data_IF_392813518588
#
_entry.id   IF_392813518588
#
_cell.length_a   1.000
_cell.length_b   1.000
_cell.length_c   1.000
_cell.angle_alpha   90.00
_cell.angle_beta   90.00
_cell.angle_gamma   90.00
#
_symmetry.space_group_name_H-M   'P 1'
#
loop_
_entity.id
_entity.type
_entity.pdbx_description
1 polymer ?
#
# COMPACT_ATOMS: atom_id res chain seq x y z
N UNK A 1 -10.88 -50.90 -74.27
CA UNK A 1 -11.17 -50.10 -73.72
C UNK A 1 -10.75 -50.73 -71.81
N UNK A 2 -9.81 -49.82 -71.31
CA UNK A 2 -8.98 -49.51 -69.81
C UNK A 2 -9.42 -48.83 -69.24
N UNK A 3 -10.17 -49.00 -68.11
CA UNK A 3 -10.76 -48.39 -67.14
C UNK A 3 -9.17 -47.95 -66.16
N UNK A 4 -9.88 -46.70 -66.03
CA UNK A 4 -8.82 -46.14 -64.45
C UNK A 4 -9.56 -45.32 -63.71
N UNK A 5 -9.12 -44.79 -62.63
CA UNK A 5 -9.26 -45.54 -61.42
C UNK A 5 -10.21 -45.01 -60.05
N UNK A 6 -10.65 -45.79 -59.10
CA UNK A 6 -10.94 -45.28 -57.57
C UNK A 6 -9.80 -45.17 -56.79
N UNK A 7 -9.14 -44.08 -56.50
CA UNK A 7 -8.65 -43.95 -55.75
C UNK A 7 -9.59 -43.10 -54.20
N UNK A 8 -8.97 -43.90 -53.10
CA UNK A 8 -9.47 -43.71 -52.03
C UNK A 8 -9.12 -42.58 -51.03
N UNK A 9 -10.21 -41.95 -50.53
CA UNK A 9 -9.94 -40.60 -49.91
C UNK A 9 -8.92 -40.91 -48.45
N UNK A 10 -7.98 -40.94 -48.17
CA UNK A 10 -6.84 -40.98 -47.16
C UNK A 10 -7.02 -39.45 -46.01
N UNK A 11 -7.75 -39.83 -44.67
CA UNK A 11 -7.41 -39.83 -44.00
C UNK A 11 -6.91 -37.42 -43.56
N UNK A 12 -7.76 -37.12 -43.94
CA UNK A 12 -7.78 -35.33 -43.99
C UNK A 12 -7.96 -34.94 -42.37
N UNK A 13 -8.80 -35.61 -41.61
CA UNK A 13 -9.13 -35.20 -40.89
C UNK A 13 -8.37 -34.94 -39.86
N UNK A 14 -7.58 -35.88 -39.23
CA UNK A 14 -6.17 -35.94 -38.12
C UNK A 14 -4.98 -34.87 -38.47
N UNK A 15 -5.15 -34.25 -39.50
CA UNK A 15 -4.18 -33.51 -39.68
C UNK A 15 -4.31 -31.75 -39.08
N UNK A 16 -5.48 -31.74 -39.26
CA UNK A 16 -5.88 -30.00 -38.75
C UNK A 16 -6.16 -30.19 -37.73
N UNK A 17 -6.67 -31.36 -36.60
CA UNK A 17 -6.95 -31.74 -35.66
C UNK A 17 -5.34 -31.38 -34.64
N UNK A 18 -4.52 -32.00 -35.21
CA UNK A 18 -3.40 -31.80 -34.47
C UNK A 18 -2.62 -30.76 -34.82
N UNK A 19 -2.77 -29.79 -35.89
CA UNK A 19 -2.35 -27.99 -35.80
C UNK A 19 -3.16 -27.55 -34.88
N UNK A 20 -4.57 -27.76 -34.55
CA UNK A 20 -5.06 -27.15 -33.87
C UNK A 20 -4.83 -27.22 -32.45
N UNK A 21 -4.47 -28.32 -32.11
CA UNK A 21 -3.96 -28.76 -30.69
C UNK A 21 -2.79 -28.48 -30.53
N UNK A 22 -1.78 -28.44 -31.27
CA UNK A 22 -0.59 -27.23 -31.48
C UNK A 22 -0.49 -26.09 -31.23
N UNK A 23 -1.39 -25.82 -31.96
CA UNK A 23 -1.56 -24.01 -31.95
C UNK A 23 -2.36 -23.50 -30.40
N UNK A 24 -2.95 -24.60 -29.99
CA UNK A 24 -4.01 -24.02 -28.01
C UNK A 24 -2.97 -24.44 -27.38
N UNK A 25 -1.63 -25.31 -27.68
CA UNK A 25 -0.95 -25.33 -26.64
C UNK A 25 -0.09 -24.14 -26.46
N UNK A 26 0.11 -23.80 -27.83
CA UNK A 26 1.33 -22.83 -27.86
C UNK A 26 0.39 -21.27 -27.69
N UNK A 27 -0.74 -21.09 -27.49
CA UNK A 27 -1.62 -20.51 -26.82
C UNK A 27 -1.19 -20.17 -25.61
N UNK A 28 -1.81 -21.70 -24.84
CA UNK A 28 -1.58 -21.78 -23.65
C UNK A 28 -0.32 -21.72 -22.80
N UNK A 29 0.93 -21.73 -23.54
CA UNK A 29 2.33 -21.89 -23.40
C UNK A 29 2.57 -20.18 -23.23
N UNK A 30 1.96 -19.59 -24.11
CA UNK A 30 2.73 -17.85 -24.32
C UNK A 30 1.24 -17.32 -22.86
N UNK A 31 -0.22 -17.40 -22.68
CA UNK A 31 -0.80 -17.42 -21.52
C UNK A 31 0.01 -17.62 -20.41
N UNK A 32 0.46 -18.36 -19.89
CA UNK A 32 1.11 -18.77 -18.53
C UNK A 32 2.70 -18.18 -18.56
N UNK A 33 3.15 -18.34 -19.89
CA UNK A 33 4.40 -17.66 -19.44
C UNK A 33 3.97 -15.46 -19.34
N UNK A 34 2.92 -15.02 -19.82
CA UNK A 34 2.74 -13.72 -19.84
C UNK A 34 2.00 -13.74 -18.27
N UNK A 35 1.60 -14.56 -17.58
CA UNK A 35 0.75 -14.99 -16.43
C UNK A 35 1.95 -14.73 -15.06
N UNK A 36 3.22 -15.28 -15.86
CA UNK A 36 4.63 -15.84 -14.69
C UNK A 36 4.98 -14.41 -14.86
N UNK A 37 5.15 -13.65 -15.57
CA UNK A 37 5.97 -12.68 -16.22
C UNK A 37 5.62 -11.09 -15.49
N UNK A 38 3.88 -11.40 -15.58
CA UNK A 38 3.03 -10.50 -14.80
C UNK A 38 3.31 -10.46 -13.30
N UNK A 39 2.78 -12.13 -12.67
CA UNK A 39 3.42 -11.51 -11.13
C UNK A 39 4.85 -11.70 -10.83
N UNK A 40 5.50 -11.90 -11.44
CA UNK A 40 7.40 -11.62 -11.34
C UNK A 40 7.47 -10.35 -11.41
N UNK A 41 7.03 -9.55 -11.97
CA UNK A 41 7.14 -8.14 -12.24
C UNK A 41 6.24 -7.56 -10.75
N UNK A 42 5.09 -7.82 -11.26
CA UNK A 42 4.54 -7.13 -9.36
C UNK A 42 4.88 -7.25 -8.26
N UNK A 43 5.28 -8.50 -8.06
CA UNK A 43 6.71 -9.33 -6.82
C UNK A 43 7.65 -8.21 -6.96
N UNK A 44 8.67 -7.42 -8.04
CA UNK A 44 9.10 -7.16 -8.48
C UNK A 44 9.13 -5.35 -8.35
N UNK A 45 8.23 -5.13 -8.01
CA UNK A 45 7.41 -3.80 -8.49
C UNK A 45 7.27 -3.64 -7.13
N UNK A 46 6.52 -4.41 -6.16
CA UNK A 46 6.50 -4.39 -4.80
C UNK A 46 7.96 -3.75 -4.20
N UNK A 47 9.07 -4.59 -4.32
CA UNK A 47 9.91 -4.56 -4.02
C UNK A 47 11.02 -3.13 -4.19
N UNK A 48 10.41 -2.80 -5.03
CA UNK A 48 11.21 -1.55 -6.07
C UNK A 48 10.36 -0.36 -5.68
N UNK A 49 9.25 -0.60 -5.44
CA UNK A 49 7.71 0.65 -4.92
C UNK A 49 8.36 0.76 -2.99
N UNK A 50 8.89 -0.01 -1.99
CA UNK A 50 8.97 -0.37 -1.02
C UNK A 50 10.73 0.45 -0.98
N UNK A 51 11.70 0.01 -2.01
CA UNK A 51 13.13 0.35 -2.05
C UNK A 51 13.15 1.83 -2.43
N UNK A 52 12.04 2.02 -3.21
CA UNK A 52 11.90 3.37 -3.61
C UNK A 52 11.52 4.33 -2.65
N UNK A 53 10.46 3.98 -1.95
CA UNK A 53 10.06 4.78 -0.77
C UNK A 53 11.21 4.87 0.32
N UNK A 54 11.77 3.87 0.64
CA UNK A 54 12.81 4.20 1.59
C UNK A 54 13.65 5.16 1.32
N UNK A 55 14.17 4.77 -0.31
CA UNK A 55 15.12 5.89 -0.54
C UNK A 55 15.03 7.02 -0.60
N UNK A 56 13.38 7.52 -0.87
CA UNK A 56 12.61 8.36 -1.18
C UNK A 56 12.64 9.35 -0.09
N UNK A 57 12.57 8.25 1.17
CA UNK A 57 12.19 8.92 2.64
C UNK A 57 13.51 9.35 3.18
N UNK A 58 14.92 9.03 3.07
CA UNK A 58 16.08 8.49 3.09
C UNK A 58 16.79 10.03 2.47
N UNK A 59 16.51 10.15 1.26
CA UNK A 59 16.76 10.96 0.42
C UNK A 59 15.95 12.39 0.96
N UNK A 60 14.97 12.54 1.28
CA UNK A 60 13.85 14.07 1.82
C UNK A 60 14.54 14.15 3.30
N UNK A 61 15.16 13.23 4.20
CA UNK A 61 15.51 13.13 5.47
C UNK A 61 17.50 14.17 5.20
N UNK A 62 17.69 13.84 4.48
CA UNK A 62 19.04 14.13 3.74
C UNK A 62 19.11 16.21 3.62
N UNK A 63 18.27 15.81 2.30
CA UNK A 63 17.39 17.27 2.10
C UNK A 63 16.98 18.29 3.02
N UNK A 64 16.32 17.81 4.20
CA UNK A 64 15.81 18.66 5.57
C UNK A 64 17.04 18.42 6.67
N UNK A 65 17.97 17.90 6.53
CA UNK A 65 19.01 18.13 7.11
C UNK A 65 19.71 19.49 6.44
N UNK A 66 20.13 19.43 4.98
CA UNK A 66 20.65 20.26 4.40
C UNK A 66 20.06 22.13 4.70
N UNK A 67 18.52 21.53 4.74
CA UNK A 67 17.80 22.63 4.81
C UNK A 67 18.06 23.15 6.76
N UNK A 68 17.72 22.56 7.89
CA UNK A 68 18.38 22.70 9.06
C UNK A 68 19.86 23.28 9.25
N UNK A 69 21.07 22.59 8.68
CA UNK A 69 21.89 23.37 8.60
C UNK A 69 22.00 24.21 7.82
N UNK A 70 21.39 24.66 7.23
CA UNK A 70 21.77 26.47 6.30
C UNK A 70 20.63 27.27 7.49
N UNK A 71 19.67 26.87 7.93
CA UNK A 71 18.77 27.56 8.64
C UNK A 71 19.24 27.39 10.23
N UNK A 72 20.66 26.79 10.71
CA UNK A 72 21.57 26.60 11.96
C UNK A 72 20.93 26.41 12.76
N UNK A 73 20.00 25.10 12.84
CA UNK A 73 19.27 24.55 13.27
C UNK A 73 20.00 23.00 13.51
N UNK A 74 21.36 23.44 13.95
CA UNK A 74 22.37 22.46 14.17
C UNK A 74 21.86 20.79 14.45
N UNK A 75 21.27 20.92 16.10
CA UNK A 75 20.84 19.59 16.58
C UNK A 75 19.89 19.20 15.46
N UNK A 76 18.26 19.24 15.13
CA UNK A 76 18.04 18.94 13.87
C UNK A 76 18.46 18.49 13.05
N UNK A 77 19.61 18.69 12.44
CA UNK A 77 20.39 18.47 11.06
C UNK A 77 21.06 17.52 11.43
N UNK A 78 21.75 17.38 13.08
CA UNK A 78 22.16 16.37 13.65
C UNK A 78 21.32 14.96 13.43
N UNK A 79 20.38 15.20 14.20
CA UNK A 79 19.28 14.21 14.35
C UNK A 79 19.08 13.29 13.02
N UNK A 80 18.84 14.59 11.85
CA UNK A 80 18.91 13.55 10.33
C UNK A 80 19.66 13.05 9.73
N UNK A 81 20.72 13.62 9.63
CA UNK A 81 22.18 12.96 9.60
C UNK A 81 21.97 11.61 9.83
N UNK A 82 22.07 11.39 11.05
CA UNK A 82 22.07 10.61 12.16
C UNK A 82 21.11 9.38 11.53
N UNK A 83 19.94 9.80 11.57
CA UNK A 83 18.73 8.73 10.63
C UNK A 83 18.88 8.03 9.30
N UNK A 84 19.77 8.98 8.86
CA UNK A 84 20.07 9.50 7.50
C UNK A 84 21.29 7.64 7.24
N UNK A 85 22.26 7.95 8.25
CA UNK A 85 23.35 6.85 7.98
C UNK A 85 23.24 5.47 8.73
N UNK A 86 21.94 5.77 10.02
CA UNK A 86 21.52 4.28 10.20
C UNK A 86 20.74 3.49 8.89
N UNK A 87 20.25 4.33 8.45
CA UNK A 87 19.43 3.60 7.20
C UNK A 87 20.03 3.18 5.50
N UNK A 88 21.22 4.21 5.47
CA UNK A 88 22.17 4.19 4.89
C UNK A 88 23.91 4.64 5.09
N UNK A 89 24.38 3.46 5.24
CA UNK A 89 25.56 4.15 6.21
C UNK A 89 26.78 4.42 5.37
N UNK A 90 26.39 4.13 3.78
CA UNK A 90 27.34 4.82 2.84
C UNK A 90 26.41 5.59 1.86
N UNK A 91 25.52 6.52 2.55
CA UNK A 91 24.93 7.54 1.69
C UNK A 91 25.65 8.81 1.55
N UNK A 92 25.84 9.08 0.44
CA UNK A 92 26.79 9.91 -0.10
C UNK A 92 26.95 11.47 0.57
N UNK A 93 27.80 12.12 0.86
CA UNK A 93 27.67 13.56 1.69
C UNK A 93 27.32 13.40 2.96
N UNK A 94 26.76 12.56 3.99
CA UNK A 94 26.16 12.43 5.09
C UNK A 94 27.21 12.38 6.23
N UNK A 95 27.82 11.52 6.60
CA UNK A 95 28.89 11.71 7.05
C UNK A 95 29.79 13.15 7.34
N UNK A 96 30.13 13.76 6.38
CA UNK A 96 30.71 15.30 6.19
C UNK A 96 29.49 16.28 6.70
N UNK A 97 28.40 15.99 6.32
CA UNK A 97 27.26 16.76 6.74
C UNK A 97 27.47 16.77 8.46
N UNK A 98 27.31 15.57 8.63
CA UNK A 98 26.95 15.26 10.16
C UNK A 98 28.08 16.31 11.19
N UNK A 99 28.97 15.83 10.45
CA UNK A 99 30.43 16.47 11.01
C UNK A 99 30.50 17.99 11.11
N UNK A 100 30.07 18.39 9.97
CA UNK A 100 29.98 19.58 9.94
C UNK A 100 28.66 20.46 11.09
N UNK A 101 28.05 19.35 11.23
CA UNK A 101 26.17 20.08 12.09
C UNK A 101 27.38 19.68 13.80
N UNK A 102 27.66 18.56 13.71
CA UNK A 102 28.63 18.61 15.17
C UNK A 102 29.65 19.85 15.82
N UNK A 103 30.58 19.66 14.46
CA UNK A 103 31.42 20.82 14.60
C UNK A 103 31.18 22.57 15.24
N UNK A 104 29.86 22.55 14.31
CA UNK A 104 29.07 23.85 14.66
C UNK A 104 28.38 24.03 16.21
N UNK A 105 27.75 22.83 16.00
CA UNK A 105 27.27 22.63 18.16
C UNK A 105 28.50 23.12 19.05
N UNK A 106 29.60 22.18 18.75
CA UNK A 106 30.66 22.26 19.78
C UNK A 106 31.79 24.08 19.93
N UNK A 107 31.56 24.57 18.36
CA UNK A 107 32.06 25.78 18.40
C UNK A 107 30.70 26.79 18.93
N UNK A 108 29.84 26.82 18.88
CA UNK A 108 28.90 27.82 19.32
C UNK A 108 28.96 27.49 21.43
N UNK A 109 29.35 25.97 21.74
CA UNK A 109 29.62 26.20 23.03
C UNK A 109 30.74 26.65 23.86
N UNK A 110 31.19 28.08 23.06
CA UNK A 110 32.72 28.70 23.43
C UNK A 110 31.96 28.95 24.78
N UNK A 111 33.06 29.35 25.77
CA UNK A 111 32.59 30.71 26.56
C UNK A 111 32.67 31.70 26.15
N UNK A 112 31.41 32.44 26.49
CA UNK A 112 30.90 33.56 26.62
C UNK A 112 32.06 34.77 27.19
N UNK A 113 32.79 35.11 26.28
CA UNK A 113 33.25 36.43 27.40
C UNK A 113 32.11 37.42 27.84
N UNK A 114 32.16 37.27 29.45
CA UNK A 114 31.70 38.05 29.96
C UNK A 114 31.26 39.84 29.63
N UNK A 115 30.40 40.48 28.74
CA UNK A 115 30.34 41.95 28.68
C UNK A 115 29.92 42.21 30.15
N UNK A 116 30.99 43.47 30.49
CA UNK A 116 30.29 44.43 31.66
C UNK A 116 29.10 44.38 32.09
N UNK A 117 28.53 44.25 32.91
CA UNK A 117 26.90 44.40 32.92
C UNK A 117 26.49 45.86 32.47
N UNK A 118 25.41 46.04 31.58
CA UNK A 118 24.45 46.91 31.00
C UNK A 118 23.43 46.74 31.98
N UNK A 119 23.04 47.49 32.77
CA UNK A 119 21.81 47.26 33.36
C UNK A 119 20.68 47.19 32.45
N UNK A 120 20.35 46.18 31.79
CA UNK A 120 19.08 45.73 31.12
C UNK A 120 18.20 45.00 32.34
N UNK A 121 16.90 46.06 32.53
CA UNK A 121 15.79 44.89 33.44
C UNK A 121 16.19 43.37 32.91
N UNK A 122 15.57 42.69 34.00
CA UNK A 122 15.55 41.32 34.04
C UNK A 122 14.64 41.26 33.09
N UNK A 123 14.01 40.35 32.02
CA UNK A 123 12.81 40.32 31.63
C UNK A 123 11.94 39.03 32.35
N UNK A 124 10.91 39.94 32.73
CA UNK A 124 9.69 39.33 33.10
C UNK A 124 9.31 37.50 32.81
N UNK A 125 9.53 36.69 32.60
CA UNK A 125 9.04 35.43 31.87
C UNK A 125 8.16 34.47 32.83
N UNK A 126 7.13 35.26 33.61
CA UNK A 126 6.31 34.17 34.08
C UNK A 126 4.95 33.57 32.66
N UNK A 127 5.13 34.70 32.40
CA UNK A 127 3.58 34.35 31.51
C UNK A 127 3.85 33.19 30.77
N UNK A 128 5.36 33.19 30.29
CA UNK A 128 6.09 31.86 29.27
C UNK A 128 6.26 30.58 30.07
N UNK A 129 6.49 30.79 31.56
CA UNK A 129 6.79 29.59 32.36
C UNK A 129 5.41 28.75 32.56
N UNK A 130 4.48 29.82 32.75
CA UNK A 130 2.86 29.62 33.36
C UNK A 130 2.88 28.82 31.76
N UNK A 131 2.35 29.20 30.76
CA UNK A 131 2.57 28.46 29.03
C UNK A 131 2.82 26.97 29.44
N UNK A 132 3.90 26.98 29.62
CA UNK A 132 5.50 25.92 29.75
C UNK A 132 4.73 25.09 30.31
N UNK A 133 4.70 24.95 31.66
CA UNK A 133 3.80 24.25 32.66
C UNK A 133 2.29 23.32 32.32
N UNK A 134 1.50 24.95 31.77
CA UNK A 134 0.54 24.03 31.10
C UNK A 134 0.56 23.38 30.18
N UNK A 135 1.37 23.64 29.29
CA UNK A 135 1.59 22.48 27.97
C UNK A 135 2.23 21.26 28.39
N UNK A 136 3.15 20.86 29.58
CA UNK A 136 2.85 20.01 30.14
C UNK A 136 2.09 19.00 30.24
N UNK A 137 1.30 19.76 31.41
CA UNK A 137 -0.03 19.29 32.20
C UNK A 137 -0.84 18.48 31.03
N UNK A 138 -1.11 19.26 29.59
CA UNK A 138 -1.52 18.75 28.91
C UNK A 138 -1.65 17.79 27.53
N UNK A 139 -0.05 17.66 27.80
CA UNK A 139 0.64 16.32 27.15
C UNK A 139 0.87 14.95 28.17
N UNK A 140 0.54 15.26 29.82
CA UNK A 140 0.15 14.42 30.58
C UNK A 140 -1.16 13.51 30.54
N UNK A 141 -1.94 14.71 29.82
CA UNK A 141 -3.47 14.34 29.96
C UNK A 141 -3.59 13.78 28.55
N UNK A 142 -2.67 13.85 28.11
CA UNK A 142 -3.12 13.10 26.10
C UNK A 142 -3.72 14.04 25.54
N UNK A 143 -4.11 15.68 26.34
CA UNK A 143 -4.77 16.36 25.92
C UNK A 143 -3.94 17.02 24.50
N UNK A 144 -3.67 16.60 23.42
CA UNK A 144 -3.00 17.24 21.95
C UNK A 144 -3.40 18.41 21.58
N UNK A 145 -4.54 18.63 21.49
CA UNK A 145 -4.96 19.52 20.94
C UNK A 145 -4.56 21.18 21.62
N UNK A 146 -4.68 21.20 22.97
CA UNK A 146 -4.47 22.09 24.02
C UNK A 146 -2.90 22.07 24.12
N UNK A 147 -1.97 21.07 24.36
CA UNK A 147 -0.96 21.21 24.48
C UNK A 147 -0.06 21.78 22.87
N UNK A 148 -0.68 21.66 21.75
CA UNK A 148 -0.45 22.20 20.43
C UNK A 148 -0.66 23.86 20.16
N UNK A 149 -1.62 23.70 21.25
CA UNK A 149 -2.07 25.25 21.03
C UNK A 149 -1.23 26.52 21.70
N UNK A 150 -0.98 26.09 23.24
CA UNK A 150 -0.76 26.35 23.83
C UNK A 150 0.79 26.56 24.09
N UNK A 151 1.66 25.69 23.19
CA UNK A 151 2.86 25.64 22.53
C UNK A 151 3.56 26.88 21.66
N UNK A 152 2.37 26.64 20.69
CA UNK A 152 2.14 27.68 19.73
C UNK A 152 2.14 29.05 20.10
N UNK A 153 1.29 29.26 21.13
CA UNK A 153 0.69 30.41 21.69
C UNK A 153 2.52 30.98 22.33
N UNK A 154 3.42 30.27 23.70
CA UNK A 154 4.48 30.25 23.84
C UNK A 154 5.15 30.78 22.77
N UNK A 155 5.58 30.08 21.96
CA UNK A 155 6.50 30.25 20.39
C UNK A 155 5.99 31.47 20.24
N UNK A 156 4.77 32.27 19.92
CA UNK A 156 4.54 33.25 19.52
C UNK A 156 4.74 34.43 19.95
N UNK A 157 4.69 34.24 21.84
CA UNK A 157 4.85 35.12 22.81
C UNK A 157 6.35 35.41 22.87
N UNK A 158 7.34 34.49 22.54
CA UNK A 158 8.77 33.95 23.00
C UNK A 158 9.41 32.89 22.17
N UNK A 159 9.91 33.19 20.58
CA UNK A 159 10.14 31.62 20.31
C UNK A 159 11.59 31.27 20.88
N UNK A 160 12.26 32.00 21.85
CA UNK A 160 13.78 31.67 22.51
C UNK A 160 13.71 30.80 23.63
N UNK A 161 12.16 31.24 24.41
CA UNK A 161 11.82 30.66 25.94
C UNK A 161 12.36 29.10 25.23
N UNK A 162 13.17 28.73 26.15
CA UNK A 162 13.17 27.02 26.17
C UNK A 162 12.68 26.30 24.88
N UNK A 163 13.50 26.32 23.89
CA UNK A 163 13.18 26.55 22.67
C UNK A 163 13.34 24.80 22.13
N UNK A 164 14.04 24.67 22.23
CA UNK A 164 14.59 22.88 21.94
C UNK A 164 13.85 22.02 23.14
N UNK A 165 13.17 22.36 23.93
CA UNK A 165 11.82 21.65 24.69
C UNK A 165 10.79 21.60 24.45
N UNK A 166 10.43 22.88 23.80
CA UNK A 166 8.92 23.48 23.30
C UNK A 166 9.02 22.57 21.75
N UNK A 167 9.86 22.67 21.45
CA UNK A 167 10.03 21.77 19.59
C UNK A 167 10.06 20.44 19.96
N UNK A 168 9.90 19.52 20.65
CA UNK A 168 10.34 18.49 21.57
C UNK A 168 9.10 18.07 21.48
N UNK A 169 8.47 19.08 22.44
CA UNK A 169 6.61 18.84 22.95
C UNK A 169 6.17 19.03 21.65
N UNK A 170 6.07 19.98 20.86
CA UNK A 170 5.66 19.95 19.52
C UNK A 170 5.72 18.86 18.65
N UNK A 171 6.60 17.93 18.81
CA UNK A 171 6.84 16.99 18.20
C UNK A 171 5.70 15.62 18.61
N UNK A 172 6.10 15.48 20.13
CA UNK A 172 5.51 14.13 20.63
C UNK A 172 3.59 14.63 20.23
N UNK A 173 2.98 15.66 20.72
CA UNK A 173 2.17 16.35 20.40
C UNK A 173 1.66 16.21 19.39
N UNK A 174 2.06 16.67 18.42
CA UNK A 174 1.71 16.44 16.67
C UNK A 174 1.56 15.06 16.56
N UNK A 175 2.94 14.45 16.75
CA UNK A 175 2.65 12.87 16.54
C UNK A 175 1.53 11.96 17.10
N UNK A 176 1.36 12.14 18.44
CA UNK A 176 0.32 11.46 18.78
C UNK A 176 -0.96 11.72 18.15
N UNK A 177 -1.25 12.90 18.05
CA UNK A 177 -2.37 13.76 17.87
C UNK A 177 -2.49 12.88 16.41
N UNK A 178 -1.60 12.84 15.48
CA UNK A 178 -1.89 12.67 14.09
C UNK A 178 -2.13 10.95 14.14
N UNK A 179 -1.56 9.98 15.28
CA UNK A 179 -2.35 8.74 14.88
C UNK A 179 -3.51 8.70 15.65
N UNK A 180 -3.80 9.62 16.79
CA UNK A 180 -5.09 9.43 17.18
C UNK A 180 -6.50 9.81 16.32
N UNK A 181 -5.72 10.72 15.25
CA UNK A 181 -7.03 11.14 14.08
C UNK A 181 -7.12 10.21 13.78
N UNK A 182 -5.88 9.22 12.81
CA UNK A 182 -6.07 8.61 11.83
C UNK A 182 -6.76 6.97 12.58
N UNK A 183 -6.27 6.52 13.47
CA UNK A 183 -7.26 5.46 14.16
C UNK A 183 -8.43 5.45 14.97
N UNK A 184 -8.59 6.95 15.70
CA UNK A 184 -9.98 6.73 16.39
C UNK A 184 -11.13 7.53 15.72
N UNK A 185 -10.50 8.66 14.72
CA UNK A 185 -11.24 9.61 14.17
C UNK A 185 -11.64 9.31 12.74
N UNK A 186 -10.75 8.35 12.37
CA UNK A 186 -10.94 8.34 10.87
C UNK A 186 -10.82 9.43 9.81
N UNK A 187 -9.84 10.25 10.55
CA UNK A 187 -9.28 11.64 9.64
C UNK A 187 -7.90 11.12 9.24
N UNK A 188 -8.14 10.72 8.04
CA UNK A 188 -6.54 10.37 7.66
C UNK A 188 -5.68 11.51 7.14
N UNK A 189 -6.35 12.06 6.91
CA UNK A 189 -5.92 13.37 6.05
C UNK A 189 -5.06 13.99 7.11
N UNK A 190 -6.35 15.07 7.74
CA UNK A 190 -5.79 15.28 9.39
C UNK A 190 -4.37 14.74 10.45
N UNK A 191 -4.77 13.48 10.65
CA UNK A 191 -3.85 12.92 10.71
C UNK A 191 -2.67 12.50 10.06
N UNK A 192 -2.48 12.31 8.68
CA UNK A 192 -1.18 12.66 7.89
C UNK A 192 -0.49 14.02 7.74
N UNK A 193 -1.46 14.93 7.84
CA UNK A 193 -0.99 16.24 8.05
C UNK A 193 -0.50 16.52 9.63
N UNK A 194 -0.93 16.37 10.19
CA UNK A 194 0.12 16.75 12.14
C UNK A 194 0.81 15.48 11.72
N UNK A 195 1.55 14.28 11.40
CA UNK A 195 2.47 13.66 11.34
C UNK A 195 3.50 14.54 10.75
N UNK A 196 3.04 14.99 9.45
CA UNK A 196 3.96 15.97 8.30
C UNK A 196 4.41 17.28 9.24
N UNK A 197 3.77 17.34 9.54
CA UNK A 197 4.08 18.80 11.04
C UNK A 197 4.89 18.40 11.95
N UNK A 198 4.87 17.35 12.68
CA UNK A 198 5.82 16.71 13.72
C UNK A 198 7.33 16.47 12.86
N UNK A 199 7.22 16.39 11.43
CA UNK A 199 8.78 16.12 10.99
C UNK A 199 9.25 17.37 11.02
N UNK A 200 8.87 18.32 10.89
CA UNK A 200 9.94 19.71 11.08
C UNK A 200 10.79 19.81 12.65
N UNK A 201 9.83 18.85 13.54
CA UNK A 201 10.98 19.26 15.00
C UNK A 201 11.68 17.39 14.50
N UNK A 202 11.77 16.99 14.10
CA UNK A 202 12.12 15.08 14.14
C UNK A 202 12.16 14.58 12.98
N UNK A 203 12.68 13.48 13.29
CA UNK A 203 12.08 12.27 12.01
C UNK A 203 11.20 11.32 13.01
N UNK A 204 10.35 11.11 12.03
CA UNK A 204 9.38 10.21 12.51
C UNK A 204 9.82 9.27 12.83
N UNK A 205 9.24 8.47 14.13
CA UNK A 205 9.34 6.72 14.30
C UNK A 205 8.41 6.12 13.98
N UNK A 206 9.31 4.75 13.69
CA UNK A 206 8.26 4.13 13.01
C UNK A 206 7.27 3.20 13.07
N UNK A 207 6.56 3.93 14.10
CA UNK A 207 4.94 3.94 14.13
C UNK A 207 4.24 4.47 13.15
N UNK A 208 4.58 5.73 13.47
CA UNK A 208 3.93 7.39 12.92
C UNK A 208 4.38 6.85 11.64
N UNK A 209 5.64 6.46 10.84
CA UNK A 209 5.67 6.05 9.61
C UNK A 209 4.86 4.71 8.68
N UNK A 210 4.54 4.02 9.70
CA UNK A 210 4.22 2.56 9.09
C UNK A 210 2.48 3.55 9.16
N UNK A 211 1.86 4.03 9.81
CA UNK A 211 0.89 5.17 9.58
C UNK A 211 0.66 5.41 8.32
N UNK A 212 1.34 6.31 8.22
CA UNK A 212 1.59 7.38 6.47
C UNK A 212 1.38 6.14 5.59
N UNK A 213 2.20 4.77 5.84
CA UNK A 213 2.21 4.19 4.62
C UNK A 213 0.94 3.47 4.26
N UNK A 214 -0.02 2.96 5.87
CA UNK A 214 -1.02 2.46 5.47
C UNK A 214 -2.27 3.29 5.31
N UNK A 215 -1.81 4.75 5.36
CA UNK A 215 -3.00 5.56 5.23
C UNK A 215 -2.64 5.64 3.39
N UNK A 216 -2.00 5.72 2.75
CA UNK A 216 -1.53 5.93 1.64
C UNK A 216 -1.55 5.08 0.73
N UNK A 217 -1.62 4.14 1.33
CA UNK A 217 -2.23 2.72 0.79
C UNK A 217 -3.71 2.15 0.46
N UNK A 218 -4.37 3.19 1.89
CA UNK A 218 -5.66 3.05 1.81
C UNK A 218 -6.12 4.08 0.98
N UNK A 219 -5.67 5.52 1.01
CA UNK A 219 -6.48 6.50 0.61
C UNK A 219 -6.25 6.34 -1.19
N UNK A 220 -5.22 5.34 -1.65
CA UNK A 220 -4.98 5.03 -3.20
C UNK A 220 -5.59 4.28 -3.68
N UNK A 221 -6.03 2.82 -2.85
CA UNK A 221 -7.17 2.30 -2.94
C UNK A 221 -8.47 2.78 -3.54
N UNK A 222 -9.02 3.54 -2.10
CA UNK A 222 -10.08 4.63 -2.72
C UNK A 222 -10.46 5.04 -3.69
N UNK A 223 -8.94 5.83 -4.08
CA UNK A 223 -9.53 6.57 -5.53
C UNK A 223 -9.65 5.85 -6.53
N UNK A 224 -9.59 4.11 -6.46
CA UNK A 224 -10.08 3.43 -7.72
C UNK A 224 -11.04 2.81 -7.29
N UNK A 225 -11.85 3.04 -6.55
CA UNK A 225 -13.19 2.45 -6.05
C UNK A 225 -14.12 2.76 -6.90
N UNK A 226 -15.16 1.82 -7.91
CA UNK A 226 -15.98 1.63 -8.43
C UNK A 226 -15.28 2.19 -10.28
N UNK A 227 -13.47 2.88 -10.25
CA UNK A 227 -13.43 2.71 -11.68
C UNK A 227 -12.39 2.03 -11.66
N UNK A 228 -11.84 1.04 -11.05
CA UNK A 228 -10.82 0.02 -11.31
C UNK A 228 -10.89 -0.97 -10.37
N UNK A 229 -11.50 -1.99 -9.88
CA UNK A 229 -11.86 -3.11 -8.75
C UNK A 229 -10.61 -3.81 -8.88
N UNK A 230 -9.57 -4.11 -9.92
CA UNK A 230 -8.57 -4.62 -9.99
C UNK A 230 -7.17 -4.01 -9.44
N UNK A 231 -7.33 -2.34 -9.49
CA UNK A 231 -6.46 -1.90 -8.45
C UNK A 231 -7.07 -1.45 -6.89
N UNK A 232 -8.17 -1.45 -6.85
CA UNK A 232 -8.49 -1.07 -5.57
C UNK A 232 -8.47 -2.52 -4.34
N UNK A 233 -8.59 -3.32 -5.48
CA UNK A 233 -8.19 -4.79 -4.53
C UNK A 233 -6.97 -5.05 -4.43
N UNK A 234 -5.65 -4.86 -4.99
CA UNK A 234 -4.61 -4.58 -5.36
C UNK A 234 -4.15 -4.05 -3.80
N UNK A 235 -4.37 -2.60 -3.72
CA UNK A 235 -3.77 -2.06 -2.89
C UNK A 235 -4.41 -2.22 -1.44
N UNK A 236 -5.84 -2.40 -1.12
CA UNK A 236 -6.62 -2.60 0.12
C UNK A 236 -6.12 -4.48 0.63
N UNK A 237 -5.55 -5.16 -0.68
CA UNK A 237 -5.29 -6.19 -0.39
C UNK A 237 -3.57 -6.47 0.30
N UNK A 238 -3.19 -4.91 0.13
CA UNK A 238 -1.58 -4.62 1.09
C UNK A 238 -2.25 -4.51 2.28
N UNK A 239 -3.29 -3.15 2.29
CA UNK A 239 -2.80 -2.46 3.91
C UNK A 239 -3.97 -3.35 4.44
N UNK A 240 -5.10 -4.22 4.02
CA UNK A 240 -5.79 -4.99 4.79
C UNK A 240 -5.36 -5.57 6.04
N UNK A 241 -4.11 -6.80 5.98
CA UNK A 241 -3.22 -7.88 6.61
C UNK A 241 -2.63 -6.86 7.90
N UNK A 242 -2.31 -5.40 7.11
CA UNK A 242 -1.37 -5.01 8.39
C UNK A 242 -2.40 -3.97 9.07
N UNK A 243 -3.54 -3.62 8.70
CA UNK A 243 -3.90 -2.14 9.24
C UNK A 243 -5.45 -2.31 8.73
N UNK A 244 -6.06 -3.77 9.61
CA UNK A 244 -7.47 -4.43 9.07
C UNK A 244 -8.43 -3.10 9.69
N UNK A 245 -8.29 -2.69 10.72
CA UNK A 245 -9.08 -1.92 11.18
C UNK A 245 -9.15 -0.16 10.27
N UNK A 246 -7.93 -0.21 10.27
CA UNK A 246 -7.95 1.66 9.17
C UNK A 246 -9.15 1.73 8.34
N UNK A 247 -9.93 3.44 9.07
CA UNK A 247 -11.00 3.51 7.84
C UNK A 247 -10.84 4.49 7.77
N UNK A 248 -11.38 5.71 6.49
CA UNK A 248 -11.70 6.89 6.35
C UNK A 248 -13.10 7.45 7.16
N UNK A 249 -13.52 8.64 6.79
CA UNK A 249 -14.71 9.28 6.63
C UNK A 249 -16.08 8.38 6.65
N UNK A 250 -15.97 6.95 5.25
CA UNK A 250 -17.04 6.05 5.14
C UNK A 250 -17.49 5.48 5.91
N UNK A 251 -16.25 4.87 6.70
CA UNK A 251 -16.47 4.11 7.55
C UNK A 251 -16.60 2.88 7.67
N UNK A 252 -15.87 3.04 6.19
CA UNK A 252 -15.26 1.07 5.80
C UNK A 252 -14.13 0.75 6.03
N UNK A 253 -13.97 -0.33 6.31
CA UNK A 253 -12.46 -0.36 6.98
C UNK A 253 -11.92 -1.02 5.82
N UNK A 254 -10.39 -1.18 6.22
CA UNK A 254 -9.54 -2.00 5.00
C UNK A 254 -9.69 -3.06 4.53
N UNK A 255 -10.15 -4.26 5.65
CA UNK A 255 -10.85 -5.38 5.26
C UNK A 255 -12.24 -5.20 4.94
N UNK A 256 -12.68 -4.38 4.85
CA UNK A 256 -14.23 -4.33 4.33
C UNK A 256 -14.07 -3.90 2.54
N UNK A 257 -13.35 -2.93 2.44
CA UNK A 257 -12.45 -2.46 1.36
C UNK A 257 -12.28 -3.53 0.53
N UNK A 258 -11.20 -4.08 1.13
CA UNK A 258 -10.47 -5.63 0.35
C UNK A 258 -11.41 -6.39 -0.38
N UNK A 259 -12.13 -7.01 0.52
CA UNK A 259 -13.30 -8.10 0.75
C UNK A 259 -14.29 -7.71 -0.75
N UNK A 260 -14.70 -6.53 -0.51
CA UNK A 260 -15.66 -5.85 -1.71
C UNK A 260 -15.25 -5.94 -3.00
N UNK A 261 -14.03 -5.29 -2.59
CA UNK A 261 -12.92 -4.84 -4.11
C UNK A 261 -12.54 -6.28 -4.82
N UNK A 262 -12.21 -7.16 -4.08
CA UNK A 262 -11.92 -8.33 -4.66
C UNK A 262 -12.92 -9.22 -5.40
N UNK A 263 -14.17 -9.15 -4.50
CA UNK A 263 -15.57 -9.57 -5.18
C UNK A 263 -16.10 -8.65 -6.47
N UNK A 264 -15.62 -7.79 -6.63
CA UNK A 264 -16.40 -6.77 -7.53
C UNK A 264 -15.34 -7.19 -8.37
N UNK A 265 -13.77 -7.44 -8.04
CA UNK A 265 -12.88 -7.56 -9.43
C UNK A 265 -13.40 -8.62 -10.12
N UNK A 266 -14.00 -10.11 -9.33
CA UNK A 266 -14.14 -11.10 -9.86
C UNK A 266 -15.26 -10.94 -10.86
N UNK A 267 -16.22 -10.11 -10.26
CA UNK A 267 -17.19 -10.29 -10.79
C UNK A 267 -16.79 -9.35 -12.53
N UNK A 268 -16.20 -8.06 -12.22
CA UNK A 268 -15.81 -7.70 -13.77
C UNK A 268 -14.90 -8.87 -14.63
N UNK A 269 -14.11 -9.98 -13.63
CA UNK A 269 -13.38 -10.91 -14.71
C UNK A 269 -14.49 -11.66 -15.06
N UNK A 270 -15.50 -11.88 -14.88
CA UNK A 270 -16.69 -12.82 -14.90
C UNK A 270 -17.00 -12.16 -16.67
N UNK A 271 -17.46 -11.09 -16.25
CA UNK A 271 -18.28 -10.50 -17.40
C UNK A 271 -17.38 -10.52 -18.61
N UNK A 272 -16.14 -9.80 -18.46
CA UNK A 272 -15.16 -9.78 -19.40
C UNK A 272 -14.66 -11.39 -19.67
N UNK A 273 -15.00 -12.29 -19.83
CA UNK A 273 -15.44 -13.87 -20.14
C UNK A 273 -13.80 -14.72 -19.10
N UNK A 274 -13.10 -13.74 -18.56
CA UNK A 274 -11.59 -14.59 -17.45
C UNK A 274 -12.22 -15.37 -16.96
N UNK A 275 -12.76 -16.53 -17.05
CA UNK A 275 -13.63 -17.58 -15.65
C UNK A 275 -12.40 -17.67 -15.05
N UNK A 276 -10.95 -18.27 -15.34
CA UNK A 276 -10.51 -18.76 -14.53
C UNK A 276 -9.43 -17.78 -13.34
N UNK A 277 -9.64 -16.54 -13.85
CA UNK A 277 -8.59 -15.35 -12.91
C UNK A 277 -10.18 -15.45 -12.38
N UNK A 278 -11.36 -15.01 -12.70
CA UNK A 278 -12.85 -14.73 -12.14
C UNK A 278 -12.61 -15.64 -10.75
N UNK A 279 -12.57 -17.13 -11.00
CA UNK A 279 -12.66 -17.97 -9.95
C UNK A 279 -11.49 -18.09 -8.75
N UNK A 280 -10.14 -17.43 -9.18
CA UNK A 280 -8.93 -17.15 -8.38
C UNK A 280 -9.40 -15.61 -7.71
N UNK A 281 -10.20 -15.27 -8.17
CA UNK A 281 -10.42 -14.07 -7.29
C UNK A 281 -12.13 -14.54 -6.23
N UNK A 282 -12.42 -14.97 -6.85
CA UNK A 282 -13.67 -15.53 -5.29
C UNK A 282 -13.42 -16.72 -4.79
N UNK A 283 -12.33 -17.32 -4.89
CA UNK A 283 -11.56 -17.61 -4.02
C UNK A 283 -11.27 -17.12 -2.52
N UNK A 284 -10.43 -16.30 -3.09
CA UNK A 284 -9.99 -14.92 -2.38
C UNK A 284 -11.05 -14.48 -1.21
N UNK A 285 -12.14 -13.93 -2.22
CA UNK A 285 -12.99 -12.86 -2.07
C UNK A 285 -14.05 -13.78 -0.76
N UNK A 286 -13.88 -15.23 -1.15
CA UNK A 286 -14.61 -16.68 0.18
C UNK A 286 -14.02 -16.47 1.15
N UNK A 287 -12.35 -16.41 1.39
CA UNK A 287 -12.11 -16.87 2.02
C UNK A 287 -11.74 -15.55 3.26
N UNK A 288 -12.00 -14.60 2.79
CA UNK A 288 -11.90 -13.45 3.16
C UNK A 288 -13.68 -13.40 4.02
N UNK A 289 -14.26 -14.00 3.68
CA UNK A 289 -15.78 -14.00 4.14
C UNK A 289 -16.85 -13.38 3.54
N UNK A 290 -16.65 -13.33 1.74
CA UNK A 290 -17.91 -13.11 1.10
C UNK A 290 -18.68 -13.85 0.90
N UNK A 291 -20.04 -14.29 0.59
CA UNK A 291 -21.00 -14.83 0.25
C UNK A 291 -20.90 -14.94 -1.44
N UNK A 292 -19.88 -15.84 -1.79
CA UNK A 292 -19.49 -15.52 -3.42
C UNK A 292 -19.63 -17.12 -3.77
N UNK A 293 -20.27 -18.50 -2.95
CA UNK A 293 -20.49 -19.66 -3.61
C UNK A 293 -21.04 -20.08 -4.52
N UNK A 294 -21.95 -19.39 -4.88
CA UNK A 294 -22.77 -19.66 -6.36
C UNK A 294 -21.93 -19.15 -7.56
N UNK A 295 -21.32 -17.70 -7.34
CA UNK A 295 -20.67 -17.28 -8.41
C UNK A 295 -18.83 -18.03 -8.40
N UNK A 296 -18.86 -18.56 -7.46
CA UNK A 296 -17.21 -19.05 -7.24
C UNK A 296 -18.12 -20.60 -7.99
N UNK A 297 -18.35 -21.32 -8.12
CA UNK A 297 -19.35 -22.36 -8.56
C UNK A 297 -19.27 -22.33 -10.15
N UNK A 298 -20.03 -21.22 -10.47
CA UNK A 298 -20.28 -20.35 -12.04
C UNK A 298 -18.85 -20.45 -12.59
N UNK A 299 -17.92 -19.46 -11.91
CA UNK A 299 -16.71 -19.11 -12.62
C UNK A 299 -15.80 -20.62 -12.58
N UNK A 300 -16.19 -21.17 -11.87
CA UNK A 300 -15.63 -22.83 -11.88
C UNK A 300 -15.81 -23.89 -13.03
N UNK A 301 -17.19 -23.61 -13.15
CA UNK A 301 -17.62 -24.14 -14.47
C UNK A 301 -17.02 -24.24 -15.49
N UNK A 302 -17.26 -22.71 -16.24
CA UNK A 302 -16.55 -21.43 -17.16
C UNK A 302 -15.49 -21.71 -17.64
N UNK A 303 -14.86 -21.90 -16.51
CA UNK A 303 -13.09 -22.46 -16.52
C UNK A 303 -12.54 -23.40 -17.23
N UNK A 304 -13.45 -24.88 -16.14
CA UNK A 304 -13.13 -26.17 -16.54
C UNK A 304 -14.68 -26.79 -16.67
N UNK A 305 -15.27 -26.43 -18.15
CA UNK A 305 -16.72 -27.39 -18.58
C UNK A 305 -16.42 -28.78 -18.57
N UNK A 306 -17.65 -28.82 -17.58
CA UNK A 306 -17.44 -30.72 -17.42
C UNK A 306 -17.47 -31.66 -18.71
N UNK A 307 -16.60 -32.42 -19.29
CA UNK A 307 -16.61 -33.19 -20.43
C UNK A 307 -18.13 -33.93 -20.94
N UNK A 308 -18.34 -33.61 -21.97
CA UNK A 308 -19.40 -33.65 -22.07
C UNK A 308 -20.06 -35.44 -22.16
N UNK A 309 -20.94 -35.77 -21.69
CA UNK A 309 -21.20 -37.28 -21.56
C UNK A 309 -21.45 -37.51 -23.08
N UNK A 310 -20.43 -38.69 -23.69
CA UNK A 310 -20.80 -39.47 -24.73
C UNK A 310 -22.51 -40.06 -24.83
N UNK A 311 -23.26 -39.24 -26.03
CA UNK A 311 -24.87 -39.87 -25.93
C UNK A 311 -24.74 -41.45 -25.82
N UNK A 312 -25.95 -42.23 -25.94
CA UNK A 312 -25.85 -43.56 -25.61
C UNK A 312 -26.37 -43.98 -26.85
N UNK A 313 -25.78 -44.73 -27.78
CA UNK A 313 -25.69 -45.71 -28.92
C UNK A 313 -26.66 -45.45 -29.65
N UNK A 314 -27.30 -44.40 -30.25
CA UNK A 314 -28.84 -44.73 -31.13
C UNK A 314 -29.09 -46.44 -31.32
N UNK A 315 -30.20 -47.21 -30.93
CA UNK A 315 -30.41 -48.64 -31.10
C UNK A 315 -30.23 -48.73 -32.53
N UNK A 316 -29.40 -49.37 -33.29
CA UNK A 316 -29.40 -50.07 -34.35
C UNK A 316 -30.84 -50.94 -34.80
N UNK A 317 -32.15 -50.55 -35.31
CA UNK A 317 -32.98 -51.32 -35.97
C UNK A 317 -32.53 -52.51 -36.01
N UNK A 318 -32.96 -53.67 -35.19
CA UNK A 318 -32.92 -54.87 -35.50
C UNK A 318 -34.21 -55.44 -36.61
N UNK A 319 -33.23 -55.41 -37.94
CA UNK A 319 -34.28 -55.96 -39.61
C UNK A 319 -34.82 -57.23 -38.89
N UNK A 320 -36.12 -57.20 -39.62
CA UNK A 320 -37.09 -57.81 -40.05
C UNK A 320 -36.76 -59.57 -39.30
N UNK A 321 -38.61 -59.36 -39.07
CA UNK A 321 -38.89 -60.38 -38.47
C UNK A 321 -39.80 -61.58 -39.95
N UNK A 322 -39.23 -62.91 -40.17
CA UNK A 322 -39.72 -63.47 -41.69
C UNK A 322 -41.21 -63.67 -41.30
N UNK A 323 -41.53 -63.58 -42.83
CA UNK A 323 -42.99 -63.49 -42.98
C UNK A 323 -43.48 -65.13 -43.13
N UNK A 324 -44.38 -65.44 -42.69
CA UNK A 324 -44.82 -67.11 -42.72
C UNK A 324 -45.63 -66.87 -44.19
N UNK A 325 -45.23 -68.08 -45.18
CA UNK A 325 -45.55 -68.71 -46.01
C UNK A 325 -46.65 -69.22 -46.66
N UNK A 326 -47.61 -68.74 -47.44
CA UNK A 326 -49.10 -69.45 -47.23
C UNK A 326 -49.01 -71.08 -47.78
N UNK A 327 -49.83 -71.78 -47.55
CA UNK A 327 -49.92 -73.05 -47.97
C UNK A 327 -50.93 -73.66 -49.24
N UNK A 328 -50.76 -74.91 -49.26
CA UNK A 328 -50.73 -75.73 -49.97
C UNK A 328 -50.98 -77.04 -49.96
#
# INVERSE_FOLDING_TARGET
MEANPSETPRSRKKGVLRTLLIGLALLLLIAAASAYAGYANGMQQRRAAEATQIASDIQTQFQLGLEDLQAKRYDLARQRFEFVLEQDPNYPGAVDKLTEAMLALNATATPTIVPTPTLTPTPDLRGEQQLFEQAQAALQEEDWDTAIETLLALRKRNASYQAVQVDGMLYIALRNRGVQKILQQADLEGGTYDLALAERFGPLDAEAKNYRIWVSLYVTGASFWEIDWGQAAYYFGQVAPLAPNLRDASGMTASQRYLIATQKYADYLMDNKAWCKAEEQYRIAQSLGADVEKALKRAHNKCSPPTPTPLPPTPTPEGGAPSPTPGG
#
